data_IF_156264707798
#
_entry.id   IF_156264707798
#
_cell.length_a   1.000
_cell.length_b   1.000
_cell.length_c   1.000
_cell.angle_alpha   90.00
_cell.angle_beta   90.00
_cell.angle_gamma   90.00
#
_symmetry.space_group_name_H-M   'P 1'
#
loop_
_entity.id
_entity.type
_entity.pdbx_description
1 polymer ?
#
# COMPACT_ATOMS: atom_id res chain seq x y z
N UNK A 1 32.87 -31.01 13.43
CA UNK A 1 32.52 -30.21 12.16
C UNK A 1 32.38 -31.12 10.66
N UNK A 2 31.29 -31.05 9.97
CA UNK A 2 31.54 -29.76 9.40
C UNK A 2 29.95 -29.03 9.42
N UNK A 3 29.80 -27.75 9.46
CA UNK A 3 28.95 -26.40 9.72
C UNK A 3 28.00 -26.94 7.73
N UNK A 4 27.12 -26.79 7.94
CA UNK A 4 25.79 -26.77 6.72
C UNK A 4 26.26 -25.34 6.49
N UNK A 5 26.60 -24.59 5.66
CA UNK A 5 26.48 -23.18 5.17
C UNK A 5 25.13 -23.07 4.68
N UNK A 6 24.21 -22.69 5.10
CA UNK A 6 23.37 -22.05 4.25
C UNK A 6 23.36 -20.80 3.40
N UNK A 7 23.24 -21.41 2.01
CA UNK A 7 23.48 -20.32 1.04
C UNK A 7 22.14 -19.56 1.31
N UNK A 8 22.12 -18.94 1.90
CA UNK A 8 20.73 -18.05 1.59
C UNK A 8 21.03 -16.82 0.67
N UNK A 9 19.92 -17.45 -0.83
CA UNK A 9 18.92 -16.57 -1.84
C UNK A 9 19.04 -15.16 -1.28
N UNK A 10 19.06 -14.40 -1.80
CA UNK A 10 18.90 -12.74 -1.60
C UNK A 10 17.50 -12.20 -1.47
N UNK A 11 16.90 -13.14 -1.74
CA UNK A 11 15.55 -12.87 -1.71
C UNK A 11 14.89 -13.01 -0.13
N UNK A 12 15.45 -14.04 0.81
CA UNK A 12 15.26 -14.08 2.49
C UNK A 12 16.33 -13.26 3.41
N UNK A 13 16.53 -12.39 2.71
CA UNK A 13 17.37 -11.53 3.64
C UNK A 13 16.47 -10.58 4.59
N UNK A 14 17.06 -10.49 5.90
CA UNK A 14 16.07 -9.51 6.99
C UNK A 14 17.44 -8.56 7.69
N UNK A 15 17.30 -7.47 7.97
CA UNK A 15 18.10 -6.85 9.22
C UNK A 15 18.17 -7.42 10.35
N UNK A 16 19.81 -8.24 10.83
CA UNK A 16 20.19 -7.71 12.13
C UNK A 16 20.26 -7.07 12.84
N UNK A 17 20.74 -6.96 13.80
CA UNK A 17 21.43 -6.21 14.99
C UNK A 17 22.78 -6.41 15.02
N UNK A 18 23.27 -7.76 14.69
CA UNK A 18 24.50 -8.07 14.30
C UNK A 18 25.46 -7.04 13.20
N UNK A 19 24.56 -6.45 12.21
CA UNK A 19 25.02 -6.17 10.99
C UNK A 19 25.48 -4.59 11.66
N UNK A 20 26.08 -4.17 11.02
CA UNK A 20 26.37 -1.93 10.78
C UNK A 20 25.10 -1.56 10.58
N UNK A 21 24.38 -0.73 11.01
CA UNK A 21 23.12 -0.15 10.95
C UNK A 21 23.84 0.65 9.82
N UNK A 22 22.48 0.35 8.75
CA UNK A 22 22.24 0.92 7.53
C UNK A 22 23.72 0.80 6.12
N UNK A 23 24.51 -0.73 6.58
CA UNK A 23 24.84 -1.16 5.39
C UNK A 23 23.87 -1.50 3.87
N UNK A 24 24.86 -1.74 3.24
CA UNK A 24 24.51 -1.34 2.06
C UNK A 24 23.20 -2.49 1.25
N UNK A 25 23.35 -4.08 2.03
CA UNK A 25 21.93 -4.72 2.10
C UNK A 25 20.86 -4.25 2.78
N UNK A 26 21.13 -3.79 4.12
CA UNK A 26 20.23 -3.47 4.53
C UNK A 26 19.34 -1.88 3.82
N UNK A 27 20.49 -1.51 3.07
CA UNK A 27 19.45 -0.11 2.27
C UNK A 27 18.25 -0.89 1.08
N UNK A 28 19.07 -1.78 0.22
CA UNK A 28 18.98 -2.26 -0.85
C UNK A 28 17.53 -2.76 -0.07
N UNK A 29 17.60 -3.77 0.69
CA UNK A 29 16.36 -3.52 1.40
C UNK A 29 15.16 -3.38 1.84
N UNK A 30 15.58 -2.28 2.74
CA UNK A 30 14.19 -1.04 2.90
C UNK A 30 14.06 -0.41 1.28
N UNK A 31 14.90 0.19 0.46
CA UNK A 31 14.66 0.05 -0.71
C UNK A 31 13.49 -0.49 -1.02
N UNK A 32 13.47 -1.79 -1.45
CA UNK A 32 12.52 -2.79 -1.99
C UNK A 32 11.26 -2.67 -1.31
N UNK A 33 11.76 -3.26 -0.23
CA UNK A 33 9.92 -2.36 0.86
C UNK A 33 9.17 -1.30 0.63
N UNK A 34 10.47 -0.05 0.43
CA UNK A 34 9.18 1.02 0.27
C UNK A 34 8.89 1.19 -1.73
N UNK A 35 9.51 0.35 -2.60
CA UNK A 35 8.65 0.61 -3.80
C UNK A 35 8.01 0.08 -3.70
N UNK A 36 7.90 -0.95 -2.82
CA UNK A 36 6.65 -1.65 -3.21
C UNK A 36 5.40 -1.31 -2.31
N UNK A 37 5.48 -0.95 -0.97
CA UNK A 37 4.67 0.13 -0.46
C UNK A 37 4.53 0.96 -0.94
N UNK A 38 5.03 1.82 -1.96
CA UNK A 38 4.68 3.35 -3.04
C UNK A 38 3.57 2.47 -4.23
N UNK A 39 4.17 1.23 -4.41
CA UNK A 39 3.53 0.97 -5.76
C UNK A 39 1.88 0.31 -4.93
N UNK A 40 1.60 -0.43 -3.68
CA UNK A 40 0.98 -0.61 -3.18
C UNK A 40 0.10 0.52 -3.17
N UNK A 41 0.24 1.80 -1.98
CA UNK A 41 -0.42 2.92 -2.10
C UNK A 41 -1.00 3.55 -3.41
N UNK A 42 -0.44 3.09 -4.45
CA UNK A 42 -0.40 3.33 -6.07
C UNK A 42 -1.72 2.70 -6.62
N UNK A 43 -1.93 1.79 -6.44
CA UNK A 43 -3.12 0.85 -7.11
C UNK A 43 -3.74 0.96 -6.05
N UNK A 44 -4.19 1.20 -5.08
CA UNK A 44 -5.45 1.20 -3.83
C UNK A 44 -5.71 2.57 -4.41
N UNK A 45 -5.18 3.64 -4.60
CA UNK A 45 -5.55 5.20 -4.76
C UNK A 45 -6.11 5.16 -6.72
N UNK A 46 -5.51 3.77 -7.49
CA UNK A 46 -6.47 3.84 -8.67
C UNK A 46 -7.93 2.95 -8.48
N UNK A 47 -7.58 1.54 -7.80
CA UNK A 47 -8.86 1.46 -7.62
C UNK A 47 -10.06 2.19 -6.77
N UNK A 48 -9.29 2.96 -5.77
CA UNK A 48 -10.52 4.22 -5.38
C UNK A 48 -11.01 5.03 -6.35
N UNK A 49 -10.60 5.48 -7.07
CA UNK A 49 -11.05 6.43 -8.34
C UNK A 49 -11.49 5.97 -9.08
N UNK A 50 -11.37 4.30 -9.75
CA UNK A 50 -12.08 3.90 -10.65
C UNK A 50 -13.65 3.72 -10.21
N UNK A 51 -14.12 3.21 -8.19
CA UNK A 51 -15.11 3.04 -7.80
C UNK A 51 -15.99 4.02 -8.00
N UNK A 52 -14.93 5.33 -8.00
CA UNK A 52 -15.87 6.66 -7.86
C UNK A 52 -15.84 7.20 -8.57
N UNK A 53 -15.47 6.91 -9.84
CA UNK A 53 -16.07 7.40 -11.53
C UNK A 53 -17.22 5.92 -11.73
N UNK A 54 -17.48 4.85 -11.63
CA UNK A 54 -18.48 4.01 -11.87
C UNK A 54 -19.57 4.12 -10.99
N UNK A 55 -19.40 4.64 -9.83
CA UNK A 55 -20.90 4.96 -9.12
C UNK A 55 -21.57 6.63 -9.53
N UNK A 56 -20.35 7.22 -10.22
CA UNK A 56 -20.73 8.42 -10.54
C UNK A 56 -21.74 8.58 -11.82
N UNK A 57 -21.02 7.77 -12.81
CA UNK A 57 -22.10 6.95 -14.11
C UNK A 57 -23.44 6.92 -13.94
N UNK A 58 -23.89 6.38 -12.58
CA UNK A 58 -25.15 5.67 -12.99
C UNK A 58 -26.04 6.50 -12.05
N UNK A 59 -26.05 7.59 -12.01
CA UNK A 59 -27.22 8.64 -11.77
C UNK A 59 -27.87 9.68 -12.15
N UNK A 60 -29.14 9.16 -12.97
CA UNK A 60 -30.10 10.29 -13.81
C UNK A 60 -30.95 11.04 -13.10
N UNK A 61 -30.77 11.67 -12.11
CA UNK A 61 -31.00 13.06 -11.60
C UNK A 61 -30.28 13.25 -10.67
N UNK A 62 -29.94 14.71 -10.77
CA UNK A 62 -29.01 15.33 -9.97
C UNK A 62 -29.59 15.25 -8.38
N UNK A 63 -30.65 15.09 -7.67
CA UNK A 63 -30.95 14.89 -6.46
C UNK A 63 -30.58 13.44 -6.08
N UNK A 64 -30.45 12.70 -6.66
CA UNK A 64 -30.30 11.02 -6.34
C UNK A 64 -28.42 10.97 -6.34
N UNK A 65 -27.91 12.19 -7.36
CA UNK A 65 -26.22 11.97 -7.32
C UNK A 65 -25.74 13.34 -5.81
N UNK A 66 -26.88 13.92 -5.52
CA UNK A 66 -26.28 14.47 -4.71
C UNK A 66 -26.37 14.14 -3.31
N UNK A 67 -27.49 13.27 -3.06
CA UNK A 67 -27.14 12.46 -1.81
C UNK A 67 -26.12 11.04 -1.62
N UNK A 68 -25.57 10.67 -2.86
CA UNK A 68 -24.94 9.96 -3.35
C UNK A 68 -23.72 9.79 -2.97
N UNK A 69 -23.35 11.26 -3.31
CA UNK A 69 -21.65 11.97 -2.97
C UNK A 69 -21.93 12.36 -2.01
N UNK A 70 -22.58 12.94 -0.55
CA UNK A 70 -22.79 13.15 0.72
C UNK A 70 -22.51 11.66 1.50
N UNK A 71 -22.89 10.74 1.09
CA UNK A 71 -22.69 9.01 1.39
C UNK A 71 -21.71 9.43 1.82
N UNK A 72 -20.87 9.35 0.27
CA UNK A 72 -19.61 9.01 -0.32
C UNK A 72 -18.62 9.41 0.68
N UNK A 73 -18.76 10.99 1.04
CA UNK A 73 -18.16 11.92 1.89
C UNK A 73 -17.40 11.23 3.45
N UNK A 74 -18.71 10.59 3.81
CA UNK A 74 -18.71 10.47 4.89
C UNK A 74 -18.16 8.64 4.82
N UNK A 75 -18.28 8.25 3.81
CA UNK A 75 -17.32 6.73 3.96
C UNK A 75 -15.97 7.31 4.07
N UNK A 76 -15.25 7.66 2.54
CA UNK A 76 -13.92 7.88 3.04
C UNK A 76 -13.44 8.90 4.07
N UNK A 77 -14.00 9.62 4.66
CA UNK A 77 -13.31 10.21 6.13
C UNK A 77 -13.61 8.94 6.97
N UNK A 78 -14.31 8.12 7.02
CA UNK A 78 -14.76 6.64 8.06
C UNK A 78 -13.39 5.41 7.39
N UNK A 79 -13.17 5.87 5.88
CA UNK A 79 -11.68 4.86 5.84
C UNK A 79 -10.34 5.97 6.27
N UNK A 80 -10.35 6.73 6.06
CA UNK A 80 -9.16 7.79 6.46
C UNK A 80 -8.83 7.26 8.02
N UNK A 81 -10.03 7.29 8.84
CA UNK A 81 -10.01 7.44 9.82
C UNK A 81 -9.42 5.71 10.79
N UNK A 82 -9.93 4.69 9.83
CA UNK A 82 -9.85 3.39 9.91
C UNK A 82 -7.93 3.15 9.81
N UNK A 83 -7.65 3.52 8.41
CA UNK A 83 -6.27 3.53 8.15
C UNK A 83 -4.74 4.31 9.06
N UNK A 84 -5.45 4.95 10.12
CA UNK A 84 -4.87 5.89 11.33
C UNK A 84 -4.49 4.58 12.39
#
# INVERSE_FOLDING_TARGET
MPQSAVRTRARDYRPSDDEPFMNERQREYFREKLIAWKEEIRKEARETLEYLQAESQNHPDLADRASSETDRSIELRARDRQRK
#
